data_IF_143919089075
#
_entry.id   IF_143919089075
#
_cell.length_a   1.000
_cell.length_b   1.000
_cell.length_c   1.000
_cell.angle_alpha   90.00
_cell.angle_beta   90.00
_cell.angle_gamma   90.00
#
_symmetry.space_group_name_H-M   'P 1'
#
loop_
_entity.id
_entity.type
_entity.pdbx_description
1 polymer ?
#
# COMPACT_ATOMS: atom_id res chain seq x y z
N UNK A 1 -3.71 0.28 -8.03
CA UNK A 1 -3.71 0.16 -6.56
C UNK A 1 -4.89 -0.68 -6.23
N UNK A 2 -4.95 -1.55 -5.63
CA UNK A 2 -5.56 -2.80 -5.14
C UNK A 2 -6.49 -2.30 -3.87
N UNK A 3 -7.82 -1.44 -4.32
CA UNK A 3 -8.66 -0.79 -3.23
C UNK A 3 -9.11 -2.16 -2.56
N UNK A 4 -8.12 -3.17 -1.88
CA UNK A 4 -8.55 -4.34 -0.80
C UNK A 4 -8.88 -3.63 0.52
N UNK A 5 -10.29 -3.16 0.85
CA UNK A 5 -10.87 -2.98 2.02
C UNK A 5 -10.04 -1.59 2.52
N UNK A 6 -10.44 -0.46 2.22
CA UNK A 6 -10.03 0.70 3.36
C UNK A 6 -11.84 0.18 4.84
N UNK A 7 -12.50 -0.30 4.27
CA UNK A 7 -13.37 -0.12 5.54
C UNK A 7 -13.15 -1.56 6.34
N UNK A 8 -11.99 -2.13 5.99
CA UNK A 8 -11.42 -3.23 7.40
C UNK A 8 -9.84 -2.89 7.62
N UNK A 9 -9.31 -1.58 7.18
CA UNK A 9 -8.22 -1.66 8.20
C UNK A 9 -8.56 -0.86 9.52
N UNK A 10 -8.43 -2.14 10.36
CA UNK A 10 -7.97 -2.28 11.70
C UNK A 10 -7.20 -1.04 12.31
N UNK A 11 -7.73 0.15 12.99
CA UNK A 11 -6.92 1.43 13.74
C UNK A 11 -5.57 1.25 13.93
N UNK A 12 -5.24 -0.08 14.18
CA UNK A 12 -3.84 -0.92 15.69
C UNK A 12 -2.84 -0.88 14.64
N UNK A 13 -2.89 -1.24 12.43
CA UNK A 13 -1.78 -1.79 12.05
C UNK A 13 -1.05 -0.51 11.01
N UNK A 14 -1.38 0.27 10.73
CA UNK A 14 -0.48 1.28 10.46
C UNK A 14 -0.11 2.66 10.96
N UNK A 15 0.75 2.98 11.37
CA UNK A 15 1.65 3.78 12.04
C UNK A 15 2.52 4.43 11.12
N UNK A 16 2.04 4.85 9.58
CA UNK A 16 2.33 5.53 8.40
C UNK A 16 1.83 6.73 8.99
N UNK A 17 2.36 7.35 9.72
CA UNK A 17 2.26 8.80 10.42
C UNK A 17 2.93 9.81 9.27
N UNK A 18 1.70 10.77 8.97
CA UNK A 18 1.78 12.00 8.67
C UNK A 18 1.67 12.67 7.30
N UNK A 19 1.49 11.14 6.25
CA UNK A 19 1.66 11.79 4.19
C UNK A 19 1.06 10.04 3.69
N UNK A 20 0.26 10.82 2.83
CA UNK A 20 -0.23 9.70 1.49
C UNK A 20 0.15 10.58 0.23
N UNK A 21 0.58 9.83 -0.39
CA UNK A 21 1.16 10.48 -1.80
C UNK A 21 -0.10 9.65 -2.65
N UNK A 22 -0.62 10.43 -3.35
CA UNK A 22 -1.87 10.52 -4.21
C UNK A 22 -1.41 10.77 -5.61
N UNK A 23 -2.43 10.04 -7.11
CA UNK A 23 -2.50 10.33 -8.38
C UNK A 23 -3.52 11.41 -8.26
N UNK A 24 -3.49 11.65 -10.04
CA UNK A 24 -4.54 12.65 -10.28
C UNK A 24 -5.76 11.76 -10.92
N UNK A 25 -5.86 10.66 -10.31
CA UNK A 25 -7.24 9.37 -10.44
C UNK A 25 -8.45 10.21 -9.81
N UNK A 26 -9.65 10.40 -10.60
CA UNK A 26 -10.54 10.62 -10.34
C UNK A 26 -11.50 10.24 -9.43
N UNK A 27 -11.10 8.99 -8.52
CA UNK A 27 -11.16 8.29 -7.77
C UNK A 27 -10.80 8.52 -6.60
N UNK A 28 -9.17 9.12 -6.24
CA UNK A 28 -8.96 9.61 -5.48
C UNK A 28 -9.55 10.91 -5.15
N UNK A 29 -9.82 11.29 -5.85
CA UNK A 29 -10.76 13.18 -5.45
C UNK A 29 -11.63 13.52 -4.76
N UNK A 30 -12.11 11.94 -3.94
CA UNK A 30 -13.23 12.38 -3.67
C UNK A 30 -13.55 13.11 -2.37
N UNK A 31 -14.16 13.86 -1.83
CA UNK A 31 -14.27 14.42 -0.85
C UNK A 31 -14.11 13.67 0.54
N UNK A 32 -15.15 12.53 0.54
CA UNK A 32 -15.23 11.64 1.64
C UNK A 32 -13.77 11.21 2.05
N UNK A 33 -12.51 11.16 1.04
CA UNK A 33 -11.14 10.32 1.26
C UNK A 33 -10.65 11.67 2.02
N UNK A 34 -11.01 12.84 1.63
CA UNK A 34 -10.52 14.22 1.73
C UNK A 34 -10.66 14.50 3.08
N UNK A 35 -11.75 14.32 3.42
CA UNK A 35 -12.72 14.31 5.02
C UNK A 35 -12.02 13.09 6.32
N UNK A 36 -12.37 12.24 5.34
CA UNK A 36 -11.24 10.86 6.68
C UNK A 36 -10.08 11.22 6.87
N UNK A 37 -9.32 11.92 5.65
CA UNK A 37 -7.83 11.91 5.91
C UNK A 37 -7.41 13.05 6.87
N UNK A 38 -8.65 14.15 6.83
CA UNK A 38 -8.40 15.54 7.85
C UNK A 38 -9.07 15.44 9.10
N UNK A 39 -9.93 14.02 9.09
CA UNK A 39 -10.54 13.35 10.77
C UNK A 39 -9.51 12.73 11.48
N UNK A 40 -8.36 12.09 10.75
CA UNK A 40 -7.43 11.13 11.31
C UNK A 40 -5.73 11.99 10.82
N UNK A 41 -6.03 13.25 10.76
CA UNK A 41 -4.89 14.29 10.90
C UNK A 41 -3.77 14.17 9.41
N UNK A 42 -4.06 13.20 8.45
CA UNK A 42 -3.55 12.83 7.42
C UNK A 42 -3.09 13.79 6.44
N UNK A 43 -1.98 14.43 6.15
CA UNK A 43 -1.66 15.30 5.47
C UNK A 43 -1.91 14.51 3.90
N UNK A 44 -2.81 14.75 2.67
CA UNK A 44 -2.78 14.20 1.37
C UNK A 44 -2.02 15.21 0.74
N UNK A 45 -0.46 14.35 0.03
CA UNK A 45 -0.07 15.55 -1.44
C UNK A 45 0.05 14.23 -2.06
N UNK A 46 -0.27 15.36 -3.58
CA UNK A 46 -0.32 15.13 -4.67
C UNK A 46 0.93 14.66 -5.15
N UNK A 47 1.62 14.07 -6.23
CA UNK A 47 2.77 13.80 -7.31
C UNK A 47 2.65 15.37 -8.02
N UNK A 48 4.07 15.56 -8.19
CA UNK A 48 4.17 17.01 -8.25
C UNK A 48 4.45 16.55 -10.16
N UNK A 49 3.24 17.36 -10.97
CA UNK A 49 3.36 17.21 -12.39
C UNK A 49 4.86 17.03 -12.97
N UNK A 50 5.00 16.40 -13.96
CA UNK A 50 6.60 16.08 -14.67
C UNK A 50 7.61 15.55 -13.83
N UNK A 51 7.14 14.73 -12.68
CA UNK A 51 7.67 13.96 -11.11
C UNK A 51 7.70 12.44 -11.47
N UNK A 52 7.66 11.78 -12.25
CA UNK A 52 7.01 10.14 -12.63
C UNK A 52 7.98 9.93 -11.38
N UNK A 53 8.92 9.81 -11.02
CA UNK A 53 10.10 9.26 -10.15
C UNK A 53 9.52 9.27 -8.72
N UNK A 54 8.38 10.22 -8.32
CA UNK A 54 8.13 10.18 -7.09
C UNK A 54 7.04 9.17 -6.94
N UNK A 55 6.57 8.38 -8.09
CA UNK A 55 5.46 7.49 -7.75
C UNK A 55 6.48 6.14 -8.01
N UNK A 56 7.46 5.85 -8.35
CA UNK A 56 8.35 4.50 -8.58
C UNK A 56 8.27 3.28 -7.72
N UNK A 57 8.51 3.90 -6.16
CA UNK A 57 8.60 3.09 -5.04
C UNK A 57 7.07 2.22 -5.19
N UNK A 58 5.85 2.98 -5.40
CA UNK A 58 4.39 2.62 -5.43
C UNK A 58 4.09 1.49 -6.75
N UNK A 59 4.46 2.24 -7.71
CA UNK A 59 4.46 0.75 -9.13
C UNK A 59 5.50 -0.26 -9.12
N UNK A 60 6.54 0.02 -8.12
CA UNK A 60 7.47 -1.14 -8.44
C UNK A 60 7.05 -2.27 -7.52
N UNK A 61 6.20 -1.59 -6.36
CA UNK A 61 5.10 -2.39 -5.42
C UNK A 61 4.02 -2.88 -6.11
N UNK A 62 2.96 -1.95 -6.95
CA UNK A 62 2.02 -3.03 -7.52
C UNK A 62 2.19 -3.87 -8.76
N UNK A 63 3.75 -3.39 -9.48
CA UNK A 63 4.22 -4.52 -10.47
C UNK A 63 4.37 -6.17 -9.59
N UNK A 64 4.70 -6.12 -7.90
CA UNK A 64 5.32 -6.87 -7.61
C UNK A 64 3.88 -8.03 -7.06
N UNK A 65 2.53 -7.43 -6.66
CA UNK A 65 1.44 -7.89 -6.30
C UNK A 65 0.70 -8.06 -7.51
N UNK A 66 0.96 -8.05 -8.71
CA UNK A 66 0.24 -8.12 -9.68
C UNK A 66 0.83 -9.19 -10.42
N UNK A 67 2.10 -9.51 -10.26
CA UNK A 67 2.70 -10.53 -11.22
C UNK A 67 3.35 -11.82 -9.93
N UNK A 68 3.72 -11.91 -8.58
CA UNK A 68 3.63 -12.51 -7.70
C UNK A 68 2.51 -12.88 -7.01
N UNK A 69 1.11 -12.09 -6.78
CA UNK A 69 -0.43 -12.46 -6.64
C UNK A 69 -1.01 -12.54 -7.47
N UNK A 70 -1.32 -11.71 -8.08
CA UNK A 70 -2.72 -11.33 -8.74
C UNK A 70 -2.74 -12.40 -10.10
N UNK A 71 -1.57 -12.59 -10.58
CA UNK A 71 -1.33 -13.09 -11.86
C UNK A 71 -1.12 -15.10 -11.74
N UNK A 72 -1.74 -15.30 -10.57
CA UNK A 72 -1.19 -16.70 -10.10
C UNK A 72 -2.52 -17.50 -9.73
N UNK A 73 -3.91 -16.73 -9.34
CA UNK A 73 -4.95 -16.97 -8.16
C UNK A 73 -6.25 -16.39 -9.30
N UNK A 74 -7.36 -17.73 -9.34
CA UNK A 74 -8.49 -17.46 -9.52
C UNK A 74 -9.09 -17.48 -7.97
N UNK A 75 -10.14 -16.06 -7.79
CA UNK A 75 -10.58 -16.31 -6.89
C UNK A 75 -12.10 -16.46 -7.01
N UNK A 76 -12.61 -16.93 -6.03
CA UNK A 76 -14.27 -17.47 -6.01
C UNK A 76 -15.48 -16.18 -4.77
N UNK A 77 -14.28 -15.55 -4.37
CA UNK A 77 -15.35 -14.80 -3.20
C UNK A 77 -14.33 -13.62 -3.07
N UNK A 78 -15.04 -12.14 -2.70
CA UNK A 78 -14.32 -11.52 -1.87
C UNK A 78 -13.87 -11.63 -0.56
N UNK A 79 -13.72 -12.50 0.13
CA UNK A 79 -13.61 -13.23 1.49
C UNK A 79 -12.42 -13.89 0.70
N UNK A 80 -12.11 -14.50 -0.18
CA UNK A 80 -10.95 -15.28 -0.52
C UNK A 80 -10.00 -14.23 -1.14
N UNK A 81 -10.31 -13.30 -1.51
CA UNK A 81 -9.45 -12.88 -2.10
C UNK A 81 -8.92 -11.87 -0.84
N UNK A 82 -9.63 -11.48 0.15
CA UNK A 82 -8.92 -10.91 1.11
C UNK A 82 -7.85 -11.52 2.37
N UNK A 83 -8.57 -12.81 2.56
CA UNK A 83 -7.82 -13.97 3.27
C UNK A 83 -6.15 -14.33 2.71
N UNK A 84 -6.49 -14.27 1.19
CA UNK A 84 -5.17 -14.02 0.66
C UNK A 84 -3.99 -13.10 0.45
N UNK A 85 -4.83 -12.03 0.35
CA UNK A 85 -4.11 -10.73 0.25
C UNK A 85 -3.33 -10.54 1.64
N UNK A 86 -4.19 -10.96 3.15
CA UNK A 86 -3.69 -10.63 3.93
C UNK A 86 -2.62 -11.70 4.26
N UNK A 87 -2.36 -13.08 3.72
CA UNK A 87 -1.25 -13.94 4.35
C UNK A 87 -0.31 -13.36 2.86
N UNK A 88 -0.62 -13.21 2.05
CA UNK A 88 0.76 -12.44 1.29
C UNK A 88 1.15 -10.83 1.73
N UNK A 89 0.53 -9.90 2.38
CA UNK A 89 1.14 -8.98 2.76
C UNK A 89 2.00 -9.63 3.80
N UNK A 90 1.42 -10.50 4.68
CA UNK A 90 1.92 -10.74 5.66
C UNK A 90 3.63 -11.22 5.92
N UNK A 91 3.47 -12.18 4.77
CA UNK A 91 4.61 -12.24 3.35
C UNK A 91 5.72 -11.45 3.15
N UNK A 92 5.46 -10.77 2.55
CA UNK A 92 6.18 -9.28 1.65
C UNK A 92 6.73 -8.77 2.73
N UNK A 93 5.99 -8.46 3.76
CA UNK A 93 6.67 -7.91 5.13
C UNK A 93 7.42 -8.47 6.09
N UNK A 94 7.07 -9.82 5.98
CA UNK A 94 8.27 -10.55 7.25
C UNK A 94 9.54 -11.18 6.56
N UNK A 95 8.94 -11.81 5.43
CA UNK A 95 9.89 -12.42 5.26
C UNK A 95 10.61 -12.88 3.95
N UNK A 96 9.43 -12.05 2.61
CA UNK A 96 10.34 -11.76 1.63
C UNK A 96 11.71 -10.35 1.31
N UNK A 97 13.07 -11.12 0.91
CA UNK A 97 13.90 -10.15 1.27
C UNK A 97 13.86 -9.04 0.18
N UNK A 98 14.02 -7.83 0.27
CA UNK A 98 14.38 -6.44 -1.00
C UNK A 98 15.51 -6.13 -1.27
N UNK A 99 16.01 -6.39 -1.96
CA UNK A 99 16.97 -5.38 -2.70
C UNK A 99 17.36 -4.33 -2.65
N UNK A 100 16.33 -3.77 -2.69
CA UNK A 100 16.12 -1.88 -2.44
C UNK A 100 16.11 -1.78 -1.48
N UNK A 101 16.06 -2.82 -0.18
CA UNK A 101 16.46 -2.11 1.48
C UNK A 101 17.58 -2.67 1.60
N UNK A 102 18.99 -3.33 0.44
CA UNK A 102 19.65 -3.97 1.21
C UNK A 102 19.51 -5.93 1.65
N UNK A 103 18.67 -6.27 1.13
CA UNK A 103 18.58 -7.30 1.37
C UNK A 103 17.65 -7.99 2.69
N UNK A 104 17.18 -7.26 3.02
CA UNK A 104 16.68 -6.98 4.62
C UNK A 104 14.93 -7.15 3.85
N UNK A 105 14.14 -7.69 5.09
CA UNK A 105 12.47 -7.73 5.03
C UNK A 105 11.97 -5.95 5.16
N UNK A 106 10.78 -5.81 4.19
CA UNK A 106 10.31 -4.43 4.96
C UNK A 106 9.86 -4.07 6.37
N UNK A 107 9.71 -5.03 7.48
CA UNK A 107 9.93 -4.97 8.75
C UNK A 107 11.52 -4.52 9.47
N UNK A 108 12.32 -5.11 9.03
CA UNK A 108 13.43 -4.85 9.67
C UNK A 108 13.86 -3.85 9.41
N UNK A 109 13.62 -3.10 8.02
CA UNK A 109 13.85 -2.27 7.60
C UNK A 109 13.33 -0.93 8.22
N UNK A 110 12.12 -1.04 8.65
CA UNK A 110 11.45 -0.29 9.44
C UNK A 110 11.77 -0.17 11.24
N UNK A 111 11.86 -0.85 11.79
CA UNK A 111 12.65 -1.39 13.06
C UNK A 111 13.69 -0.79 12.94
N UNK A 112 14.90 -0.84 11.67
CA UNK A 112 16.33 0.12 12.06
C UNK A 112 16.10 1.57 11.56
N UNK A 113 15.02 1.99 11.10
CA UNK A 113 14.51 3.59 11.01
C UNK A 113 14.10 4.30 12.14
N UNK A 114 13.36 3.29 13.08
CA UNK A 114 12.80 3.68 14.86
C UNK A 114 13.91 4.00 15.64
#
# INVERSE_FOLDING_TARGET
MLLVGLDSIDEKRLTFKDLLRRYYGPEYVSSALMQWAEKHHIKLQFIQPGKPQQNAYIERYNRTVRYDWLAHHLFDSVSDVQDFATHWLWTYNHERPNMALGGITPIQKMALAA
#
